data_IF_666483637579
#
_entry.id   IF_666483637579
#
_cell.length_a   1.000
_cell.length_b   1.000
_cell.length_c   1.000
_cell.angle_alpha   90.00
_cell.angle_beta   90.00
_cell.angle_gamma   90.00
#
_symmetry.space_group_name_H-M   'P 1'
#
loop_
_entity.id
_entity.type
_entity.pdbx_description
1 polymer ?
#
# COMPACT_ATOMS: atom_id res chain seq x y z
N UNK A 1 -4.18 21.74 -14.20
CA UNK A 1 -3.17 21.71 -14.73
C UNK A 1 -3.10 20.49 -16.05
N UNK A 2 -3.17 20.43 -17.25
CA UNK A 2 -3.76 19.60 -18.37
C UNK A 2 -3.45 18.10 -17.89
N UNK A 3 -4.45 17.11 -18.25
CA UNK A 3 -3.82 15.72 -18.25
C UNK A 3 -2.66 15.66 -19.20
N UNK A 4 -1.67 15.12 -18.78
CA UNK A 4 -0.34 14.55 -20.06
C UNK A 4 -1.05 13.69 -21.28
N UNK A 5 -1.34 14.80 -22.04
CA UNK A 5 -1.32 14.58 -23.67
C UNK A 5 -0.20 13.63 -24.41
N UNK A 6 -0.55 12.39 -24.71
CA UNK A 6 0.41 11.85 -25.84
C UNK A 6 0.87 10.17 -25.24
N UNK A 7 0.13 10.20 -23.64
CA UNK A 7 0.65 8.60 -23.36
C UNK A 7 -0.12 7.54 -23.77
N UNK A 8 0.84 6.61 -24.56
CA UNK A 8 0.36 5.53 -24.86
C UNK A 8 -0.39 4.67 -23.82
N UNK A 9 -1.85 3.68 -24.26
CA UNK A 9 -1.89 3.04 -23.17
C UNK A 9 -1.50 1.97 -22.67
N UNK A 10 -1.25 1.74 -21.46
CA UNK A 10 -0.22 0.57 -20.98
C UNK A 10 0.95 0.99 -20.59
N UNK A 11 1.54 2.18 -21.39
CA UNK A 11 3.01 2.04 -21.39
C UNK A 11 2.97 2.84 -19.72
N UNK A 12 4.05 2.35 -19.04
CA UNK A 12 4.46 2.48 -17.62
C UNK A 12 4.87 4.20 -18.09
N UNK A 13 4.55 4.61 -16.42
CA UNK A 13 5.22 5.93 -16.17
C UNK A 13 5.77 6.23 -15.23
N UNK A 14 6.92 7.04 -14.90
CA UNK A 14 7.50 7.17 -13.30
C UNK A 14 6.44 7.58 -12.43
N UNK A 15 6.88 6.87 -11.47
CA UNK A 15 5.94 7.43 -10.14
C UNK A 15 7.18 8.36 -9.29
N UNK A 16 6.44 9.09 -8.22
CA UNK A 16 7.30 9.99 -7.35
C UNK A 16 8.10 8.98 -6.57
N UNK A 17 8.02 7.71 -6.24
CA UNK A 17 9.40 7.19 -5.55
C UNK A 17 10.44 7.11 -6.04
N UNK A 18 10.40 6.39 -7.56
CA UNK A 18 11.55 6.12 -8.63
C UNK A 18 11.89 7.76 -9.26
N UNK A 19 11.24 8.86 -8.78
CA UNK A 19 12.14 10.08 -9.41
C UNK A 19 12.82 10.33 -8.21
N UNK A 20 12.33 10.34 -7.01
CA UNK A 20 12.82 10.70 -6.00
C UNK A 20 14.36 9.74 -5.62
N UNK A 21 14.27 8.57 -6.08
CA UNK A 21 15.32 7.44 -6.04
C UNK A 21 16.64 8.05 -7.54
N UNK A 22 16.11 8.69 -8.00
CA UNK A 22 16.76 9.15 -9.00
C UNK A 22 17.81 9.71 -8.91
N UNK A 23 17.49 10.94 -7.87
CA UNK A 23 17.50 12.10 -7.18
C UNK A 23 18.40 12.02 -6.25
N UNK A 24 18.62 10.96 -5.40
CA UNK A 24 19.40 10.15 -4.84
C UNK A 24 18.86 10.03 -3.07
N UNK A 25 17.66 10.57 -3.26
CA UNK A 25 16.72 10.43 -2.05
C UNK A 25 16.41 9.06 -1.50
N UNK A 26 16.26 8.86 -0.21
CA UNK A 26 15.82 7.71 0.54
C UNK A 26 14.52 7.53 0.47
N UNK A 27 13.70 6.04 0.10
CA UNK A 27 12.69 6.23 -0.02
C UNK A 27 11.82 4.93 1.24
N UNK A 28 10.80 5.05 0.82
CA UNK A 28 9.86 4.26 1.93
C UNK A 28 8.36 3.68 1.45
N UNK A 29 7.87 3.00 1.74
CA UNK A 29 6.99 2.54 1.65
C UNK A 29 6.22 1.33 3.23
N UNK A 30 4.66 1.82 3.55
CA UNK A 30 4.28 1.48 4.55
C UNK A 30 2.90 1.02 4.17
N UNK A 31 2.69 -0.08 4.27
CA UNK A 31 1.04 -0.74 4.77
C UNK A 31 0.14 -1.04 5.50
N UNK A 32 -0.54 -1.22 5.83
CA UNK A 32 -0.99 -2.55 6.80
C UNK A 32 -1.98 -3.34 6.26
N UNK A 33 -2.06 -3.66 5.20
CA UNK A 33 -2.34 -4.44 3.45
C UNK A 33 -0.91 -5.64 3.39
N UNK A 34 -1.09 -6.42 2.58
CA UNK A 34 -0.26 -6.89 1.54
C UNK A 34 0.77 -6.00 1.02
N UNK A 35 2.18 -5.94 1.30
CA UNK A 35 2.57 -4.51 0.39
C UNK A 35 2.47 -4.54 -0.69
N UNK A 36 1.95 -5.72 -1.60
CA UNK A 36 1.96 -5.50 -2.89
C UNK A 36 0.23 -5.26 -3.61
N UNK A 37 -0.09 -4.86 -2.43
CA UNK A 37 -1.41 -4.13 -2.76
C UNK A 37 -1.50 -3.21 -3.20
N UNK A 38 -2.95 -2.60 -4.28
CA UNK A 38 -2.53 -1.43 -5.04
C UNK A 38 -2.16 -0.24 -4.63
N UNK A 39 -2.25 0.32 -3.32
CA UNK A 39 -1.73 1.77 -3.22
C UNK A 39 -0.34 1.24 -3.44
N UNK A 40 0.47 0.57 -2.24
CA UNK A 40 1.72 0.53 -2.02
C UNK A 40 2.11 0.35 -3.97
N UNK A 41 1.88 -0.59 -4.72
CA UNK A 41 1.81 -0.85 -5.86
C UNK A 41 1.81 0.13 -6.95
N UNK A 42 1.14 1.03 -6.34
CA UNK A 42 0.93 2.29 -7.92
C UNK A 42 2.25 3.10 -7.40
N UNK A 43 2.92 3.11 -6.26
CA UNK A 43 4.33 3.92 -5.72
C UNK A 43 6.20 3.11 -6.24
N UNK A 44 5.55 1.94 -6.76
CA UNK A 44 6.88 0.89 -7.03
C UNK A 44 6.73 0.09 -7.62
N UNK A 45 5.37 -0.10 -8.48
CA UNK A 45 5.87 -1.17 -9.56
C UNK A 45 4.96 -0.70 -10.84
N UNK A 46 4.82 -1.15 -11.82
CA UNK A 46 3.95 -1.19 -13.02
C UNK A 46 3.49 -2.08 -13.50
N UNK A 47 2.21 -2.47 -13.73
CA UNK A 47 1.39 -3.87 -13.88
C UNK A 47 -0.03 -3.64 -14.62
N UNK A 48 -0.22 -3.56 -15.53
CA UNK A 48 -1.53 -3.49 -16.45
C UNK A 48 -2.87 -3.82 -15.44
N UNK A 49 -2.16 -5.20 -14.07
CA UNK A 49 -3.73 -5.80 -13.77
C UNK A 49 -3.05 -5.81 -11.86
N UNK A 50 -3.78 -5.02 -11.18
CA UNK A 50 -3.47 -4.75 -9.80
C UNK A 50 -3.16 -6.24 -8.81
N UNK A 51 -4.23 -7.59 -9.72
CA UNK A 51 -3.83 -8.95 -9.25
C UNK A 51 -3.06 -9.73 -9.46
N UNK A 52 -1.66 -9.29 -10.11
CA UNK A 52 -0.70 -9.70 -10.28
C UNK A 52 0.45 -9.55 -9.41
N UNK A 53 0.15 -10.22 -8.61
CA UNK A 53 0.90 -9.84 -7.32
C UNK A 53 2.66 -10.81 -7.11
N UNK A 54 2.50 -11.53 -7.95
CA UNK A 54 3.89 -12.22 -8.64
C UNK A 54 4.51 -11.07 -9.76
N UNK A 55 4.11 -10.71 -10.42
CA UNK A 55 5.21 -9.67 -10.85
C UNK A 55 5.35 -8.13 -10.02
N UNK A 56 4.38 -7.76 -9.60
CA UNK A 56 3.87 -6.70 -8.68
C UNK A 56 5.01 -6.61 -7.49
N UNK A 57 5.02 -7.98 -7.01
CA UNK A 57 5.84 -8.17 -5.35
C UNK A 57 7.34 -7.99 -5.78
N UNK A 58 7.64 -8.76 -7.08
CA UNK A 58 8.73 -8.90 -7.57
C UNK A 58 9.07 -7.77 -7.60
N UNK A 59 8.64 -7.18 -8.76
CA UNK A 59 9.60 -5.30 -9.06
C UNK A 59 9.61 -4.65 -7.62
N UNK A 60 8.62 -4.75 -6.58
CA UNK A 60 9.04 -3.91 -5.01
C UNK A 60 10.31 -4.65 -4.52
N UNK A 61 10.80 -5.41 -4.48
CA UNK A 61 11.56 -6.07 -4.23
C UNK A 61 13.27 -5.83 -4.96
N UNK A 62 12.86 -5.79 -6.41
CA UNK A 62 14.20 -5.06 -6.99
C UNK A 62 14.31 -3.82 -7.36
N UNK A 63 12.74 -2.71 -6.62
CA UNK A 63 12.75 -1.80 -6.54
C UNK A 63 13.82 -0.74 -6.14
N UNK A 64 14.37 -1.90 -5.19
CA UNK A 64 15.70 -1.48 -4.32
C UNK A 64 15.13 -0.05 -3.16
N UNK A 65 13.90 -0.10 -2.81
CA UNK A 65 13.04 0.43 -1.86
C UNK A 65 14.14 0.40 -0.21
N UNK A 66 14.00 1.38 0.51
CA UNK A 66 15.35 1.63 1.49
C UNK A 66 14.31 0.82 2.80
N UNK A 67 13.13 1.47 2.91
CA UNK A 67 12.41 1.09 4.08
C UNK A 67 11.44 0.40 3.88
N UNK A 68 10.94 -0.83 4.08
CA UNK A 68 9.89 -1.50 3.32
C UNK A 68 8.94 -1.80 4.36
N UNK A 69 7.94 -1.65 5.18
CA UNK A 69 6.73 -2.26 6.41
C UNK A 69 6.08 -2.30 6.08
N UNK A 70 5.02 -4.11 6.18
CA UNK A 70 3.86 -4.11 5.88
C UNK A 70 3.21 -6.09 6.28
N UNK A 71 2.43 -6.17 5.68
CA UNK A 71 2.46 -7.24 5.50
C UNK A 71 2.02 -8.62 4.32
N UNK A 72 2.30 -9.91 4.20
CA UNK A 72 1.92 -10.80 2.86
C UNK A 72 3.17 -11.71 3.15
N UNK A 73 3.87 -12.25 3.96
CA UNK A 73 4.86 -12.81 3.94
C UNK A 73 4.87 -14.43 2.74
N UNK A 74 3.44 -14.87 3.37
CA UNK A 74 3.16 -16.09 2.11
C UNK A 74 3.29 -16.16 0.49
N UNK A 75 3.35 -14.77 0.57
CA UNK A 75 3.43 -14.41 -0.75
C UNK A 75 4.17 -14.36 -1.64
N UNK A 76 5.79 -14.01 -0.65
CA UNK A 76 7.06 -13.92 -1.09
C UNK A 76 7.73 -15.48 -1.07
N UNK A 77 7.47 -16.26 -0.48
CA UNK A 77 7.76 -17.80 -0.79
C UNK A 77 7.82 -18.30 -1.74
N UNK A 78 8.55 -19.44 -2.23
CA UNK A 78 7.88 -20.40 -3.30
C UNK A 78 6.51 -20.66 -3.46
N UNK A 79 6.08 -21.24 -2.37
CA UNK A 79 4.93 -21.83 -2.59
C UNK A 79 4.05 -20.89 -2.46
N UNK A 80 3.96 -19.72 -2.39
CA UNK A 80 3.02 -18.83 -2.71
C UNK A 80 2.90 -18.14 -3.76
N UNK A 81 3.94 -18.41 -4.77
CA UNK A 81 4.22 -17.70 -5.78
C UNK A 81 3.80 -18.77 -7.28
N UNK A 82 3.11 -18.29 -8.60
CA UNK A 82 3.15 -19.33 -9.68
C UNK A 82 4.38 -19.25 -9.95
N UNK A 83 5.31 -18.24 -9.82
CA UNK A 83 6.14 -18.59 -10.89
C UNK A 83 7.47 -18.98 -9.91
N UNK A 84 7.59 -19.29 -8.88
CA UNK A 84 8.28 -20.22 -8.10
C UNK A 84 9.79 -19.51 -7.85
N UNK A 85 9.32 -18.14 -7.98
CA UNK A 85 11.06 -17.48 -7.23
C UNK A 85 10.58 -17.09 -5.81
N UNK A 86 11.95 -17.52 -5.03
CA UNK A 86 11.89 -17.22 -3.92
C UNK A 86 12.63 -15.09 -3.30
N UNK A 87 11.59 -14.73 -3.16
CA UNK A 87 11.69 -13.83 -3.11
C UNK A 87 12.25 -12.88 -1.68
N UNK A 88 11.90 -14.30 -0.88
CA UNK A 88 12.04 -13.69 0.90
C UNK A 88 14.05 -14.54 0.84
N UNK A 89 14.39 -15.37 0.14
CA UNK A 89 15.65 -15.12 -0.19
C UNK A 89 16.61 -14.05 -0.67
N UNK A 90 15.77 -13.43 -1.73
CA UNK A 90 16.28 -12.26 -2.02
C UNK A 90 16.70 -11.15 -1.36
N UNK A 91 14.97 -10.96 -0.46
CA UNK A 91 15.26 -9.82 0.41
C UNK A 91 16.25 -10.13 1.60
N UNK A 92 16.62 -11.21 2.00
CA UNK A 92 17.42 -11.50 2.91
C UNK A 92 18.79 -11.12 2.76
N UNK A 93 19.14 -11.31 1.61
CA UNK A 93 20.46 -11.09 1.21
C UNK A 93 20.71 -9.59 0.47
N UNK A 94 19.86 -8.88 0.79
CA UNK A 94 19.77 -7.43 0.16
C UNK A 94 19.62 -6.52 1.52
N UNK A 95 18.62 -7.09 2.54
CA UNK A 95 17.92 -6.18 3.38
C UNK A 95 17.69 -6.73 4.95
N UNK A 96 18.06 -5.94 5.74
CA UNK A 96 17.72 -6.71 7.12
C UNK A 96 16.23 -7.00 7.43
N UNK A 97 15.73 -8.04 7.39
CA UNK A 97 14.67 -8.61 7.59
C UNK A 97 14.19 -8.70 8.64
N UNK A 98 13.00 -8.05 8.89
CA UNK A 98 12.41 -8.10 10.12
C UNK A 98 10.91 -8.62 10.20
N UNK A 99 10.15 -9.37 10.92
CA UNK A 99 9.33 -10.23 11.11
C UNK A 99 8.59 -9.77 12.37
N UNK A 100 8.85 -9.08 13.41
CA UNK A 100 8.26 -8.39 14.80
C UNK A 100 8.44 -7.62 15.01
N UNK A 101 7.60 -6.80 15.88
CA UNK A 101 8.32 -5.07 16.68
C UNK A 101 9.68 -5.62 17.25
N UNK A 102 10.09 -6.22 17.91
CA UNK A 102 11.21 -6.38 18.59
C UNK A 102 12.32 -5.99 17.71
N UNK A 103 12.48 -6.77 16.26
CA UNK A 103 13.42 -7.08 15.69
C UNK A 103 13.61 -5.67 14.66
N UNK A 104 12.17 -4.84 14.60
CA UNK A 104 12.33 -3.45 13.64
C UNK A 104 11.84 -2.69 14.52
N UNK A 105 12.51 -2.52 16.04
CA UNK A 105 13.15 -1.75 16.76
C UNK A 105 14.76 -1.79 16.83
N UNK A 106 14.98 -2.93 17.00
CA UNK A 106 16.34 -3.46 16.79
C UNK A 106 16.68 -2.75 15.48
N UNK A 107 16.86 -2.36 14.41
CA UNK A 107 17.09 -1.64 13.52
C UNK A 107 17.49 0.12 13.62
N UNK A 108 18.60 0.40 12.79
CA UNK A 108 19.12 1.99 13.31
C UNK A 108 19.46 2.43 11.55
N UNK A 109 20.32 1.85 10.91
CA UNK A 109 20.36 2.18 9.73
C UNK A 109 20.68 1.44 8.48
N UNK A 110 20.68 2.01 7.45
CA UNK A 110 20.55 0.80 6.18
C UNK A 110 19.11 0.41 5.58
N UNK A 111 19.36 -0.83 4.91
CA UNK A 111 18.02 -1.11 3.77
C UNK A 111 17.19 -2.30 4.81
N UNK A 112 16.11 -1.99 5.19
CA UNK A 112 15.14 -2.98 6.13
C UNK A 112 13.90 -3.33 5.30
N UNK A 113 13.48 -4.75 5.26
CA UNK A 113 12.11 -5.02 4.36
C UNK A 113 11.60 -6.09 5.79
N UNK A 114 10.23 -5.15 6.36
CA UNK A 114 9.84 -6.15 7.26
C UNK A 114 8.26 -5.95 7.00
N UNK A 115 8.10 -7.32 7.49
CA UNK A 115 6.78 -8.46 6.80
C UNK A 115 5.93 -8.71 7.88
N UNK A 116 5.78 -8.46 9.22
CA UNK A 116 4.54 -8.57 10.54
C UNK A 116 3.36 -9.47 10.23
N UNK A 117 2.81 -10.00 9.39
CA UNK A 117 1.93 -10.63 9.15
C UNK A 117 2.08 -11.96 7.76
N UNK A 118 1.62 -13.48 7.60
CA UNK A 118 1.65 -13.76 6.38
C UNK A 118 0.73 -13.48 5.31
N UNK A 119 -0.61 -12.58 5.90
CA UNK A 119 -1.47 -11.66 4.60
C UNK A 119 -0.92 -10.05 5.66
N UNK A 120 -2.59 -9.26 5.00
CA UNK A 120 -2.61 -8.18 5.84
C UNK A 120 -2.88 -8.70 7.86
N UNK A 121 -1.72 -7.49 8.17
CA UNK A 121 -1.81 -6.66 9.58
C UNK A 121 -3.41 -7.22 9.99
N UNK A 122 -3.45 -7.55 11.19
CA UNK A 122 -4.39 -7.45 11.83
C UNK A 122 -5.22 -5.64 11.65
N UNK A 123 -6.43 -5.42 12.36
CA UNK A 123 -7.12 -4.31 12.59
C UNK A 123 -6.42 -3.61 13.91
N UNK A 124 -5.89 -2.71 14.02
CA UNK A 124 -5.14 -1.77 15.14
C UNK A 124 -5.31 -2.55 16.69
N UNK A 125 -7.20 -2.20 16.40
CA UNK A 125 -8.04 -3.15 17.80
C UNK A 125 -7.09 -4.13 17.96
N UNK A 126 -7.60 -5.02 17.01
CA UNK A 126 -6.79 -6.73 17.49
C UNK A 126 -5.76 -7.20 17.49
N UNK A 127 -4.61 -6.35 17.03
CA UNK A 127 -3.42 -6.62 16.77
C UNK A 127 -2.70 -7.08 18.32
N UNK A 128 -1.77 -8.29 17.91
CA UNK A 128 -0.75 -8.66 19.08
C UNK A 128 0.45 -7.82 18.93
N UNK A 129 0.19 -7.05 20.10
CA UNK A 129 1.25 -5.43 19.86
C UNK A 129 2.83 -5.99 20.29
N UNK A 130 2.88 -7.01 20.77
CA UNK A 130 4.41 -7.62 20.38
C UNK A 130 4.87 -8.45 18.71
N UNK A 131 4.11 -8.75 18.13
CA UNK A 131 4.30 -9.28 16.88
C UNK A 131 4.20 -8.27 15.85
N UNK A 132 3.11 -7.50 15.81
CA UNK A 132 2.53 -6.65 14.76
C UNK A 132 2.94 -4.91 15.52
N UNK A 133 3.60 -3.78 14.88
CA UNK A 133 3.87 -2.73 15.21
C UNK A 133 2.59 -2.02 14.88
N UNK A 134 2.27 -0.96 15.17
CA UNK A 134 1.38 -0.34 14.91
C UNK A 134 1.55 0.74 13.73
N UNK A 135 0.66 1.19 12.90
CA UNK A 135 1.18 1.86 11.71
C UNK A 135 1.99 3.08 12.06
N UNK A 136 1.55 3.50 13.45
CA UNK A 136 2.38 4.72 14.01
C UNK A 136 4.06 4.45 14.11
N UNK A 137 4.18 3.34 14.93
CA UNK A 137 5.66 2.75 15.04
C UNK A 137 6.29 2.40 14.00
N UNK A 138 5.41 1.85 12.94
CA UNK A 138 6.10 1.69 11.61
C UNK A 138 7.04 3.27 10.69
N UNK A 139 5.98 4.01 11.13
CA UNK A 139 5.87 5.40 10.73
C UNK A 139 6.82 5.97 11.04
N UNK A 140 7.10 5.88 12.50
CA UNK A 140 7.95 6.51 13.32
C UNK A 140 9.49 5.90 12.71
N UNK A 141 9.68 5.04 12.99
CA UNK A 141 10.52 3.62 12.33
C UNK A 141 11.35 4.22 11.02
N UNK A 142 10.34 3.92 10.43
CA UNK A 142 10.88 4.40 8.93
C UNK A 142 11.06 6.04 8.47
N UNK A 143 10.95 6.73 9.40
CA UNK A 143 11.14 8.35 9.20
C UNK A 143 12.60 8.59 9.97
N UNK A 144 12.57 7.72 11.08
CA UNK A 144 14.07 7.34 12.14
C UNK A 144 15.58 6.91 11.09
N UNK A 145 15.11 5.97 9.95
CA UNK A 145 15.62 5.49 9.09
C UNK A 145 16.38 6.55 7.92
N UNK A 146 15.29 6.89 7.08
CA UNK A 146 15.04 7.41 6.17
C UNK A 146 15.75 9.54 6.17
N UNK A 147 15.44 9.49 7.21
CA UNK A 147 15.57 10.83 7.42
C UNK A 147 17.60 11.15 8.12
N UNK A 148 18.06 9.92 8.19
CA UNK A 148 19.64 10.16 7.89
C UNK A 148 20.27 10.72 6.51
N UNK A 149 19.56 10.14 5.58
CA UNK A 149 20.09 10.58 4.25
C UNK A 149 20.00 12.15 4.01
N UNK A 150 21.20 12.58 3.74
CA UNK A 150 21.22 14.27 3.17
C UNK A 150 20.75 14.51 2.14
N UNK A 151 20.40 13.99 1.11
CA UNK A 151 19.04 14.40 0.25
C UNK A 151 18.52 14.47 0.03
N UNK A 152 17.52 13.78 1.56
CA UNK A 152 16.23 13.72 2.16
C UNK A 152 14.91 12.57 1.77
N UNK A 153 14.63 11.95 1.89
CA UNK A 153 13.35 11.15 1.18
C UNK A 153 12.12 11.64 1.38
N UNK A 154 11.33 10.40 0.60
CA UNK A 154 9.73 10.21 0.12
C UNK A 154 9.24 8.59 0.65
N UNK A 155 8.15 8.98 1.59
CA UNK A 155 7.87 8.41 2.28
C UNK A 155 6.01 7.93 1.99
N UNK A 156 5.07 6.89 1.72
CA UNK A 156 4.44 6.37 1.47
C UNK A 156 4.04 5.44 2.94
N UNK A 157 2.62 6.01 3.33
CA UNK A 157 2.16 5.39 4.76
C UNK A 157 0.68 5.31 4.54
N UNK A 158 0.13 4.37 4.42
CA UNK A 158 -1.40 3.40 3.89
C UNK A 158 -1.99 2.63 5.13
N UNK A 159 -3.16 3.58 5.66
CA UNK A 159 -3.49 2.86 6.38
C UNK A 159 -5.10 1.81 5.88
N UNK A 160 -4.88 0.61 5.66
CA UNK A 160 -5.47 -0.21 4.06
C UNK A 160 -6.56 -0.92 4.68
N UNK A 161 -7.05 -0.92 5.99
CA UNK A 161 -7.66 -1.86 6.16
C UNK A 161 -9.31 -0.37 6.41
N UNK A 162 -9.22 0.25 6.29
CA UNK A 162 -10.06 1.33 6.66
C UNK A 162 -11.10 1.01 5.15
N UNK A 163 -10.63 0.89 4.38
CA UNK A 163 -11.49 0.72 3.44
C UNK A 163 -12.16 -0.60 3.49
N UNK A 164 -11.84 -1.63 4.01
CA UNK A 164 -12.35 -3.46 4.46
C UNK A 164 -13.49 -3.04 5.16
N UNK A 165 -13.20 -2.64 6.41
CA UNK A 165 -14.07 -2.08 7.12
C UNK A 165 -15.38 -1.22 6.59
N UNK A 166 -15.10 -0.31 5.10
CA UNK A 166 -16.06 0.24 4.79
C UNK A 166 -17.00 -0.34 4.25
N UNK A 167 -16.14 -1.38 3.30
CA UNK A 167 -17.03 -2.36 2.25
C UNK A 167 -17.97 -3.54 3.26
N UNK A 168 -17.29 -3.40 4.50
CA UNK A 168 -18.16 -4.49 5.63
C UNK A 168 -19.45 -3.73 6.33
N UNK A 169 -19.25 -2.44 6.13
CA UNK A 169 -20.23 -1.32 6.83
C UNK A 169 -19.80 -1.94 8.60
N UNK A 170 -18.90 -1.86 8.99
CA UNK A 170 -17.81 -1.82 10.25
C UNK A 170 -17.73 -0.66 10.55
N UNK A 171 -18.82 0.10 11.63
CA UNK A 171 -17.59 1.18 12.28
C UNK A 171 -16.62 0.87 13.28
N UNK A 172 -16.77 0.14 13.97
CA UNK A 172 -15.47 -0.76 14.42
C UNK A 172 -14.46 -0.94 14.08
N UNK A 173 -14.50 -1.51 13.08
CA UNK A 173 -13.18 -1.85 11.62
C UNK A 173 -12.54 -0.43 11.50
N UNK A 174 -13.82 0.93 11.09
CA UNK A 174 -13.13 2.03 10.23
C UNK A 174 -12.66 2.70 11.43
N UNK A 175 -13.43 2.75 12.56
CA UNK A 175 -12.73 3.73 14.22
C UNK A 175 -11.49 2.92 14.46
N UNK A 176 -10.99 1.72 14.54
CA UNK A 176 -9.79 1.12 14.83
C UNK A 176 -8.68 2.02 13.46
N UNK A 177 -9.07 1.75 12.46
CA UNK A 177 -8.12 1.84 11.40
C UNK A 177 -7.66 3.68 11.24
N UNK A 178 -8.71 3.99 11.88
CA UNK A 178 -8.85 5.36 11.21
C UNK A 178 -7.93 6.26 12.46
N UNK A 179 -8.35 5.64 13.45
CA UNK A 179 -7.13 6.14 14.99
C UNK A 179 -5.29 5.58 14.88
N UNK A 180 -5.78 4.77 13.90
CA UNK A 180 -3.98 4.44 13.64
C UNK A 180 -3.81 5.02 13.01
N UNK A 181 -4.54 5.80 11.89
CA UNK A 181 -4.23 7.17 10.73
C UNK A 181 -3.94 8.09 11.01
N UNK A 182 -4.77 8.10 12.26
CA UNK A 182 -4.30 9.90 12.88
C UNK A 182 -3.16 9.26 13.76
N UNK A 183 -2.60 8.86 14.57
CA UNK A 183 -1.51 8.69 14.97
C UNK A 183 -0.16 8.79 14.05
N UNK A 184 -0.32 7.96 12.91
CA UNK A 184 0.70 7.90 11.75
C UNK A 184 1.14 9.24 11.27
N UNK A 185 -0.07 9.96 11.11
CA UNK A 185 -0.18 11.48 10.59
C UNK A 185 0.43 12.63 11.96
N UNK A 186 0.06 12.08 12.85
CA UNK A 186 0.56 12.56 13.97
C UNK A 186 2.13 12.92 14.02
N UNK A 187 3.06 11.35 13.95
CA UNK A 187 4.02 11.03 14.11
C UNK A 187 4.64 12.19 12.93
N UNK A 188 4.16 11.73 11.59
CA UNK A 188 4.62 12.70 10.13
C UNK A 188 4.75 14.12 10.64
N UNK A 189 3.52 14.86 11.32
CA UNK A 189 3.75 16.12 11.22
C UNK A 189 4.19 16.54 12.53
N UNK A 190 4.66 16.00 13.71
CA UNK A 190 5.60 16.31 14.71
C UNK A 190 7.38 16.03 13.82
N UNK A 191 7.77 15.36 13.07
CA UNK A 191 8.70 15.21 12.54
C UNK A 191 9.16 16.40 11.64
N UNK A 192 7.80 16.44 10.45
CA UNK A 192 7.76 17.62 9.52
C UNK A 192 7.74 19.34 10.46
N UNK A 193 7.15 19.32 11.92
CA UNK A 193 7.23 20.68 12.04
C UNK A 193 9.00 20.89 12.70
N UNK A 194 9.17 19.64 13.48
CA UNK A 194 10.98 20.23 13.62
C UNK A 194 11.90 20.11 12.98
N UNK A 195 11.77 18.81 11.81
CA UNK A 195 12.58 19.32 10.94
C UNK A 195 12.80 20.99 9.82
N UNK A 196 11.75 21.16 9.89
CA UNK A 196 11.13 22.94 9.13
C UNK A 196 11.38 22.68 8.04
N UNK A 197 11.76 21.58 7.29
CA UNK A 197 11.85 21.14 5.32
C UNK A 197 11.33 20.13 4.95
N UNK A 198 9.93 20.02 5.44
CA UNK A 198 8.95 18.38 4.96
C UNK A 198 7.73 19.14 4.97
N UNK A 199 7.07 18.22 3.53
CA UNK A 199 5.61 18.55 3.39
C UNK A 199 5.01 17.11 4.02
N UNK A 200 3.73 17.04 4.97
CA UNK A 200 2.94 16.03 4.81
C UNK A 200 1.92 16.20 4.00
N UNK A 201 1.44 14.82 3.12
CA UNK A 201 -0.05 14.77 2.67
C UNK A 201 -0.56 13.56 3.60
N UNK A 202 -2.02 14.54 3.43
CA UNK A 202 -2.94 13.42 4.22
C UNK A 202 -4.22 13.10 3.23
N UNK A 203 -4.63 11.91 2.56
CA UNK A 203 -5.60 12.26 2.14
C UNK A 203 -5.99 10.65 1.84
N UNK A 204 -6.87 10.51 1.18
CA UNK A 204 -7.83 9.06 1.13
C UNK A 204 -8.09 8.85 -0.62
N UNK A 205 -7.81 7.98 -1.03
CA UNK A 205 -8.12 7.75 -2.22
C UNK A 205 -9.53 7.65 -2.96
N UNK A 206 -10.42 7.37 -2.03
CA UNK A 206 -12.04 7.63 -2.75
C UNK A 206 -13.16 7.30 -1.35
N UNK A 207 -14.00 7.73 -1.32
CA UNK A 207 -15.24 7.34 -0.43
C UNK A 207 -15.89 5.85 -0.57
N UNK A 208 -15.91 5.45 0.65
CA UNK A 208 -16.41 4.26 0.40
C UNK A 208 -17.80 4.47 1.31
N UNK A 209 -18.60 3.50 1.05
CA UNK A 209 -20.18 3.16 1.54
C UNK A 209 -21.13 4.15 2.35
N UNK A 210 -20.86 5.12 1.52
CA UNK A 210 -21.74 6.41 1.66
C UNK A 210 -22.16 6.53 2.81
N UNK A 211 -21.62 6.19 4.30
CA UNK A 211 -21.22 6.42 5.48
C UNK A 211 -22.21 7.65 6.11
N UNK A 212 -23.48 7.64 6.71
CA UNK A 212 -24.47 8.54 7.57
C UNK A 212 -24.11 8.51 8.92
N UNK A 213 -24.39 9.94 9.75
CA UNK A 213 -24.63 10.06 10.55
C UNK A 213 -26.03 10.29 11.05
N UNK A 214 -26.56 9.12 11.78
CA UNK A 214 -28.19 9.07 11.32
C UNK A 214 -28.19 7.93 10.13
N UNK A 215 -29.83 7.50 10.32
CA UNK A 215 -30.17 6.49 9.37
C UNK A 215 -31.74 6.80 9.18
N UNK A 216 -32.51 5.78 8.74
CA UNK A 216 -34.30 5.83 8.38
C UNK A 216 -35.01 5.96 9.91
N UNK A 217 -34.48 5.43 11.08
CA UNK A 217 -34.63 5.61 11.97
C UNK A 217 -35.26 6.52 12.92
N UNK A 218 -33.73 7.57 12.54
CA UNK A 218 -33.69 8.79 13.42
C UNK A 218 -34.49 9.97 12.06
N UNK A 219 -35.50 9.76 11.08
CA UNK A 219 -35.82 10.83 10.29
C UNK A 219 -37.14 11.30 11.42
N UNK A 220 -37.54 10.89 12.79
CA UNK A 220 -38.79 11.45 13.20
C UNK A 220 -38.32 12.22 14.21
N UNK A 221 -36.68 12.18 14.36
CA UNK A 221 -36.41 12.49 16.49
C UNK A 221 -34.96 13.32 15.74
N UNK A 222 -34.38 13.35 14.87
CA UNK A 222 -32.44 13.79 14.59
C UNK A 222 -32.44 14.74 15.36
N UNK A 223 -33.36 15.77 15.71
CA UNK A 223 -33.23 17.32 16.39
C UNK A 223 -33.23 16.86 17.79
N UNK A 224 -33.55 15.60 18.46
CA UNK A 224 -33.95 15.44 19.48
C UNK A 224 -32.86 14.72 20.54
N UNK A 225 -31.63 13.32 19.26
CA UNK A 225 -31.03 12.84 19.84
C UNK A 225 -29.70 13.49 20.16
N UNK A 226 -29.00 13.15 21.15
CA UNK A 226 -27.92 13.82 22.35
C UNK A 226 -27.10 12.99 21.21
N UNK A 227 -25.86 13.67 20.99
CA UNK A 227 -24.41 13.27 20.47
C UNK A 227 -24.08 11.80 20.91
N UNK A 228 -24.38 11.28 22.63
CA UNK A 228 -24.31 10.06 22.94
C UNK A 228 -25.05 9.29 22.31
N UNK A 229 -26.59 9.31 21.45
CA UNK A 229 -26.77 8.23 20.82
C UNK A 229 -26.09 7.94 19.70
N UNK A 230 -25.24 8.17 19.14
CA UNK A 230 -24.40 8.04 18.11
C UNK A 230 -23.25 7.23 18.32
N UNK A 231 -21.89 7.68 19.86
CA UNK A 231 -20.74 7.71 20.26
C UNK A 231 -21.08 6.51 21.20
N UNK A 232 -21.54 6.72 22.31
CA UNK A 232 -21.39 5.46 23.41
C UNK A 232 -21.89 3.68 22.92
N UNK A 233 -22.71 3.42 21.60
CA UNK A 233 -22.34 2.23 21.44
C UNK A 233 -21.43 1.68 20.66
N UNK A 234 -20.45 2.93 20.44
CA UNK A 234 -19.59 2.54 19.51
C UNK A 234 -18.17 2.65 20.96
N UNK A 235 -18.22 3.24 21.54
CA UNK A 235 -17.66 3.30 22.94
C UNK A 235 -17.26 1.83 23.41
N UNK A 236 -18.37 1.11 23.68
CA UNK A 236 -18.31 -0.23 24.03
C UNK A 236 -17.19 -1.44 23.51
N UNK A 237 -17.38 -1.38 22.18
CA UNK A 237 -16.42 -2.46 21.39
C UNK A 237 -15.03 -2.08 21.47
N UNK A 238 -14.62 -2.97 22.06
CA UNK A 238 -13.15 -3.14 21.83
C UNK A 238 -12.27 -4.34 21.35
N UNK A 239 -12.76 -4.80 20.37
CA UNK A 239 -12.45 -6.42 19.21
C UNK A 239 -13.39 -5.67 18.06
N UNK A 240 -12.75 -5.63 16.66
CA UNK A 240 -13.44 -5.38 15.50
C UNK A 240 -14.25 -6.96 15.37
N UNK A 241 -15.21 -6.85 13.87
CA UNK A 241 -15.43 -8.37 13.85
C UNK A 241 -14.63 -9.53 13.29
N UNK A 242 -13.53 -9.21 12.73
CA UNK A 242 -11.85 -9.75 13.10
C UNK A 242 -11.34 -10.77 14.28
N UNK A 243 -11.25 -9.49 15.37
CA UNK A 243 -10.61 -9.86 16.38
C UNK A 243 -12.54 -10.50 17.29
N UNK A 244 -13.43 -10.48 17.22
CA UNK A 244 -14.51 -11.47 17.99
C UNK A 244 -14.40 -12.78 17.23
N UNK A 245 -14.18 -13.06 15.79
CA UNK A 245 -14.08 -14.57 15.34
C UNK A 245 -12.98 -14.86 15.34
N UNK A 246 -11.88 -14.64 16.07
CA UNK A 246 -10.78 -15.27 16.78
C UNK A 246 -11.25 -16.26 18.67
N UNK A 247 -12.33 -15.13 19.33
CA UNK A 247 -12.64 -15.62 20.40
C UNK A 247 -14.14 -16.73 20.61
N UNK A 248 -14.95 -16.60 19.56
CA UNK A 248 -15.72 -17.41 19.20
C UNK A 248 -15.15 -19.04 19.10
N UNK A 249 -16.26 -19.67 19.69
CA UNK A 249 -15.90 -21.15 19.65
C UNK A 249 -15.95 -21.59 18.74
N UNK A 250 -15.55 -22.91 18.31
CA UNK A 250 -15.88 -23.35 16.52
C UNK A 250 -17.77 -23.22 15.89
N UNK A 251 -17.81 -23.69 16.92
CA UNK A 251 -19.99 -24.06 16.59
C UNK A 251 -20.42 -22.47 16.97
N UNK A 252 -19.71 -21.61 17.54
CA UNK A 252 -19.78 -19.83 18.08
C UNK A 252 -21.28 -19.99 19.15
N UNK A 253 -21.26 -20.94 20.12
CA UNK A 253 -22.07 -21.23 21.40
C UNK A 253 -22.08 -19.86 22.36
N UNK A 254 -20.53 -19.64 22.19
CA UNK A 254 -20.75 -18.39 23.15
C UNK A 254 -20.72 -17.09 22.71
N UNK A 255 -21.90 -16.85 21.16
CA UNK A 255 -21.60 -15.63 20.50
C UNK A 255 -22.42 -14.53 21.40
N UNK A 256 -23.49 -14.78 22.32
CA UNK A 256 -24.17 -13.67 23.41
C UNK A 256 -23.00 -13.56 24.10
N UNK A 257 -22.60 -14.38 24.93
CA UNK A 257 -21.18 -13.49 26.19
C UNK A 257 -20.15 -12.71 25.04
N UNK A 258 -19.72 -13.53 24.23
CA UNK A 258 -18.75 -12.43 23.37
C UNK A 258 -19.49 -11.49 22.93
N UNK A 259 -20.44 -11.09 22.37
CA UNK A 259 -21.15 -9.77 22.14
C UNK A 259 -21.13 -9.00 22.93
N UNK A 260 -21.96 -9.50 24.53
CA UNK A 260 -21.81 -8.94 25.59
C UNK A 260 -20.50 -7.83 26.04
N UNK A 261 -19.30 -9.24 26.06
CA UNK A 261 -18.15 -8.64 26.41
C UNK A 261 -17.24 -7.72 25.40
N UNK A 262 -17.69 -7.79 24.64
CA UNK A 262 -16.06 -7.01 23.87
C UNK A 262 -17.30 -6.30 22.73
N UNK A 263 -18.72 -5.98 22.42
CA UNK A 263 -18.96 -5.07 21.98
C UNK A 263 -20.36 -4.14 22.66
N UNK A 264 -20.58 -5.12 24.20
CA UNK A 264 -21.57 -4.01 25.06
C UNK A 264 -23.12 -4.38 24.51
N UNK A 265 -22.88 -5.70 23.59
CA UNK A 265 -24.43 -5.66 23.06
C UNK A 265 -25.36 -7.33 23.99
N UNK A 266 -26.39 -6.08 24.42
CA UNK A 266 -26.91 -7.02 25.78
C UNK A 266 -28.46 -7.84 25.05
N UNK A 267 -28.68 -6.92 23.86
CA UNK A 267 -29.96 -7.30 23.50
C UNK A 267 -29.78 -7.58 22.19
N UNK A 268 -29.06 -9.22 21.46
CA UNK A 268 -28.98 -9.39 20.90
C UNK A 268 -30.46 -10.17 20.43
N UNK A 269 -30.84 -10.33 18.81
CA UNK A 269 -32.46 -10.92 18.49
C UNK A 269 -31.95 -12.24 18.07
N UNK A 270 -32.90 -13.27 18.22
CA UNK A 270 -32.49 -14.60 17.48
C UNK A 270 -32.35 -14.60 16.09
N UNK A 271 -32.55 -13.36 15.53
CA UNK A 271 -31.97 -13.46 14.03
C UNK A 271 -30.74 -12.96 13.82
N UNK A 272 -29.98 -12.34 14.71
CA UNK A 272 -28.55 -11.96 15.03
C UNK A 272 -27.63 -12.84 15.34
N UNK A 273 -28.49 -13.50 16.33
CA UNK A 273 -27.48 -14.90 16.77
C UNK A 273 -27.43 -15.58 16.13
N UNK A 274 -28.07 -15.87 15.38
CA UNK A 274 -28.28 -16.80 14.27
C UNK A 274 -27.47 -16.75 12.92
N UNK A 275 -27.36 -15.29 12.53
CA UNK A 275 -26.48 -14.64 11.77
C UNK A 275 -25.26 -14.82 12.08
N UNK A 276 -24.63 -14.84 13.28
CA UNK A 276 -23.49 -14.45 13.59
C UNK A 276 -23.07 -16.57 13.99
N UNK A 277 -23.65 -17.31 14.14
CA UNK A 277 -23.63 -18.74 13.59
C UNK A 277 -23.06 -19.32 12.44
N UNK A 278 -24.05 -18.47 11.32
CA UNK A 278 -24.06 -18.92 10.39
C UNK A 278 -22.95 -18.40 9.11
N UNK A 279 -22.58 -17.17 9.50
CA UNK A 279 -21.26 -16.41 9.39
C UNK A 279 -20.26 -17.07 8.36
N UNK A 280 -19.96 -16.84 7.52
CA UNK A 280 -18.63 -17.36 6.81
C UNK A 280 -17.44 -16.73 7.77
N UNK A 281 -16.55 -17.62 7.74
CA UNK A 281 -15.07 -17.57 8.44
C UNK A 281 -14.65 -16.30 7.38
N UNK A 282 -14.04 -15.11 8.17
CA UNK A 282 -13.16 -13.87 7.73
C UNK A 282 -14.45 -12.85 6.74
N UNK A 283 -16.21 -13.50 7.54
CA UNK A 283 -16.50 -12.75 7.21
C UNK A 283 -17.39 -11.84 8.15
N UNK A 284 -17.01 -11.94 9.47
CA UNK A 284 -17.72 -11.24 11.09
C UNK A 284 -17.81 -10.39 10.83
N UNK A 285 -17.02 -9.16 10.37
CA UNK A 285 -17.23 -7.66 10.39
C UNK A 285 -18.66 -7.46 9.84
N UNK A 286 -19.26 -7.99 8.15
CA UNK A 286 -19.82 -7.73 7.92
C UNK A 286 -21.30 -7.80 8.25
N UNK A 287 -21.07 -8.72 9.61
CA UNK A 287 -22.21 -9.26 9.86
C UNK A 287 -22.71 -8.49 11.47
N UNK A 288 -21.20 -8.50 12.09
CA UNK A 288 -21.61 -7.69 13.43
C UNK A 288 -21.55 -5.95 13.04
N UNK A 289 -20.98 -5.43 12.34
CA UNK A 289 -20.65 -4.23 11.78
C UNK A 289 -22.15 -3.45 11.82
N UNK A 290 -22.97 -4.03 10.77
CA UNK A 290 -24.57 -3.56 11.25
C UNK A 290 -25.04 -3.32 12.29
N UNK A 291 -25.10 -4.50 13.07
CA UNK A 291 -25.61 -5.00 14.47
C UNK A 291 -25.20 -3.41 15.22
N UNK A 292 -24.00 -3.38 15.38
CA UNK A 292 -23.38 -1.86 16.22
C UNK A 292 -23.73 -0.61 15.50
N UNK A 293 -23.88 -1.04 14.14
CA UNK A 293 -24.14 0.66 13.63
C UNK A 293 -25.66 0.79 13.77
N UNK A 294 -26.48 -0.05 13.25
CA UNK A 294 -28.01 -0.02 13.87
C UNK A 294 -28.31 0.66 15.70
N UNK A 295 -26.99 0.29 16.24
CA UNK A 295 -27.47 0.63 17.82
C UNK A 295 -26.57 1.92 18.19
N UNK A 296 -26.01 2.54 17.15
CA UNK A 296 -24.99 3.43 16.79
C UNK A 296 -26.21 4.93 16.15
N UNK A 297 -27.01 4.30 15.53
CA UNK A 297 -27.67 5.11 14.36
C UNK A 297 -27.00 5.94 13.21
N UNK A 298 -25.95 4.76 13.34
CA UNK A 298 -25.28 5.10 11.64
C UNK A 298 -25.84 4.28 10.53
N UNK A 299 -25.88 4.90 9.54
CA UNK A 299 -26.64 4.39 7.93
C UNK A 299 -25.18 4.10 7.02
N UNK A 300 -25.32 3.56 6.11
CA UNK A 300 -24.31 3.29 5.05
C UNK A 300 -25.50 2.82 3.90
N UNK A 301 -25.18 3.72 2.60
CA UNK A 301 -26.17 3.06 1.25
C UNK A 301 -25.22 2.41 0.49
N UNK A 302 -24.38 1.74 0.91
CA UNK A 302 -23.45 0.43 -0.25
C UNK A 302 -22.84 -0.27 0.76
N UNK A 303 -22.16 -0.88 0.33
CA UNK A 303 -20.91 -1.62 0.49
C UNK A 303 -19.63 -1.44 0.03
N UNK A 304 -19.41 -0.84 -1.30
CA UNK A 304 -18.86 -0.22 -2.15
C UNK A 304 -18.26 1.53 -2.56
N UNK A 305 -17.44 1.72 -2.82
CA UNK A 305 -17.21 2.89 -3.77
C UNK A 305 -17.64 4.01 -3.75
N UNK A 306 -17.26 5.53 -3.23
CA UNK A 306 -18.58 6.54 -3.39
C UNK A 306 -17.82 7.17 -3.76
N UNK A 307 -18.36 8.35 -4.91
CA UNK A 307 -18.11 9.31 -5.65
C UNK A 307 -17.88 10.83 -5.26
N UNK A 308 -17.85 11.25 -3.98
CA UNK A 308 -17.93 11.88 -3.58
C UNK A 308 -16.66 12.49 -3.53
N UNK A 309 -16.31 14.25 -3.40
CA UNK A 309 -14.64 14.64 -3.13
C UNK A 309 -14.72 14.18 -1.63
N UNK A 310 -13.54 13.81 -1.70
CA UNK A 310 -12.64 13.24 -0.61
C UNK A 310 -12.09 14.34 0.43
N UNK A 311 -11.84 14.60 1.88
CA UNK A 311 -10.78 15.60 2.39
C UNK A 311 -9.27 15.43 2.28
N UNK A 312 -8.57 16.61 1.80
CA UNK A 312 -7.13 16.61 1.84
C UNK A 312 -6.64 17.51 2.64
N UNK A 313 -5.38 16.61 2.93
CA UNK A 313 -4.99 18.09 4.27
C UNK A 313 -3.78 17.99 3.95
N UNK A 314 -3.07 19.24 3.95
CA UNK A 314 -1.46 19.43 3.64
C UNK A 314 -0.66 20.50 4.76
N UNK A 315 0.29 19.53 4.86
CA UNK A 315 1.09 20.90 5.69
C UNK A 315 2.29 21.01 4.70
N UNK A 316 3.20 22.26 5.15
CA UNK A 316 4.10 22.36 4.05
C UNK A 316 4.75 23.53 4.96
N UNK A 317 5.90 23.37 5.03
CA UNK A 317 7.10 24.14 5.23
C UNK A 317 8.18 24.50 4.14
N UNK A 318 9.78 24.90 4.82
CA UNK A 318 10.92 24.72 3.68
C UNK A 318 10.22 25.67 3.27
N UNK A 319 9.49 26.61 2.64
CA UNK A 319 9.23 27.84 1.86
C UNK A 319 8.32 27.45 0.43
N UNK A 320 7.87 26.13 0.79
CA UNK A 320 6.67 26.00 -0.43
C UNK A 320 5.48 26.30 -0.10
N UNK A 321 4.90 26.80 -1.54
CA UNK A 321 3.30 26.62 -1.33
C UNK A 321 2.64 25.62 -1.06
N UNK A 322 1.90 25.75 0.13
CA UNK A 322 1.07 25.21 0.35
C UNK A 322 -0.04 24.94 -0.45
N UNK A 323 -0.40 23.46 -1.20
CA UNK A 323 -1.39 22.77 -1.85
C UNK A 323 -2.76 23.40 -1.27
N UNK A 324 -4.00 24.10 -1.83
CA UNK A 324 -5.02 24.18 -0.85
C UNK A 324 -6.19 24.48 -1.91
N UNK A 325 -7.40 24.30 -1.57
CA UNK A 325 -8.83 24.52 -2.81
C UNK A 325 -9.30 23.21 -3.51
N UNK A 326 -10.24 23.18 -4.26
CA UNK A 326 -10.28 22.01 -5.03
C UNK A 326 -9.48 21.59 -5.63
N UNK A 327 -8.61 20.55 -5.65
CA UNK A 327 -7.90 19.82 -6.48
C UNK A 327 -8.18 18.44 -7.00
N UNK A 328 -8.07 18.06 -8.32
CA UNK A 328 -7.54 16.84 -8.95
C UNK A 328 -7.01 15.62 -8.13
N UNK A 329 -6.48 14.31 -7.97
CA UNK A 329 -5.73 13.32 -7.12
C UNK A 329 -4.79 13.81 -8.26
N UNK A 330 -4.51 13.93 -9.61
CA UNK A 330 -3.26 14.01 -10.67
C UNK A 330 -2.41 15.40 -10.23
N UNK A 331 -3.12 16.02 -9.21
CA UNK A 331 -2.26 17.73 -9.06
C UNK A 331 -1.60 16.78 -7.64
N UNK A 332 -1.65 16.06 -7.26
CA UNK A 332 -0.84 15.66 -6.16
C UNK A 332 0.30 15.39 -6.26
N UNK A 333 0.54 14.40 -7.89
CA UNK A 333 1.54 14.00 -8.30
C UNK A 333 2.88 15.12 -8.75
N UNK A 334 2.15 16.27 -9.04
CA UNK A 334 2.85 16.95 -9.62
C UNK A 334 3.03 18.26 -8.66
N UNK A 335 2.03 18.51 -7.49
CA UNK A 335 2.29 19.15 -6.25
C UNK A 335 3.85 18.45 -5.61
N UNK A 336 3.72 17.11 -5.88
CA UNK A 336 5.17 16.52 -4.94
C UNK A 336 5.92 16.81 -6.06
N UNK A 337 6.12 16.56 -7.34
CA UNK A 337 7.55 17.12 -8.29
C UNK A 337 7.86 17.79 -7.57
N UNK A 338 6.68 19.37 -8.29
CA UNK A 338 7.34 20.89 -7.78
C UNK A 338 7.94 20.40 -6.52
N UNK A 339 7.58 20.51 -5.32
CA UNK A 339 8.31 20.65 -4.12
C UNK A 339 9.22 19.56 -3.89
N UNK A 340 9.57 18.58 -4.37
CA UNK A 340 10.75 17.31 -4.53
C UNK A 340 12.03 18.29 -5.43
N UNK A 341 11.42 19.21 -6.26
CA UNK A 341 12.39 19.50 -7.12
C UNK A 341 12.95 18.62 -8.28
N UNK A 342 12.09 17.45 -8.59
CA UNK A 342 12.20 16.57 -9.80
C UNK A 342 11.42 16.30 -10.83
N UNK A 343 11.88 15.55 -12.04
CA UNK A 343 10.92 15.47 -13.26
C UNK A 343 10.38 14.05 -13.46
N UNK A 344 8.97 14.07 -13.00
CA UNK A 344 8.56 12.44 -13.47
C UNK A 344 8.61 12.46 -15.28
N UNK A 345 8.47 13.16 -16.12
CA UNK A 345 8.55 13.40 -17.39
C UNK A 345 10.30 12.83 -17.86
N UNK A 346 11.20 13.52 -16.98
CA UNK A 346 12.52 13.27 -17.24
C UNK A 346 12.70 11.66 -16.80
N UNK A 347 12.14 11.22 -15.52
CA UNK A 347 12.06 10.04 -14.95
C UNK A 347 11.99 8.98 -15.84
N UNK A 348 10.58 9.35 -16.39
CA UNK A 348 9.82 8.25 -16.88
C UNK A 348 10.82 8.15 -18.92
N UNK A 349 10.99 8.85 -18.96
CA UNK A 349 11.95 8.60 -20.48
C UNK A 349 13.28 7.86 -20.11
N UNK A 350 13.60 7.98 -18.91
CA UNK A 350 14.86 7.54 -18.10
C UNK A 350 14.75 6.01 -18.28
N UNK A 351 13.78 5.78 -17.30
CA UNK A 351 13.45 4.82 -16.77
C UNK A 351 12.61 3.68 -17.92
N UNK A 352 11.91 4.34 -18.77
CA UNK A 352 11.12 3.59 -19.65
C UNK A 352 11.12 3.42 -21.19
N UNK A 353 12.41 3.32 -21.77
CA UNK A 353 12.44 3.13 -23.14
C UNK A 353 12.28 1.85 -23.71
N UNK A 354 11.11 1.93 -24.26
CA UNK A 354 10.77 1.00 -25.41
C UNK A 354 12.00 -0.18 -25.92
N UNK A 355 12.29 -1.26 -24.95
CA UNK A 355 13.50 -1.75 -25.48
C UNK A 355 13.86 -2.54 -27.15
N UNK A 356 12.98 -2.96 -27.50
CA UNK A 356 13.25 -3.30 -28.71
C UNK A 356 13.90 -1.96 -29.86
N UNK A 357 13.46 -0.94 -29.71
CA UNK A 357 13.92 0.95 -30.03
C UNK A 357 15.02 0.70 -29.87
N UNK A 358 14.97 0.95 -28.35
CA UNK A 358 16.79 1.22 -28.42
C UNK A 358 17.99 0.21 -28.62
N UNK A 359 17.72 -0.68 -28.09
CA UNK A 359 18.54 -1.74 -28.39
C UNK A 359 18.79 -1.88 -30.28
N UNK A 360 17.85 -1.58 -30.75
CA UNK A 360 18.08 -1.66 -32.56
C UNK A 360 18.57 -0.38 -32.73
N UNK A 361 18.61 0.83 -32.01
CA UNK A 361 19.19 2.13 -32.45
C UNK A 361 20.69 1.98 -32.28
N UNK A 362 20.95 0.74 -31.17
CA UNK A 362 22.13 0.64 -31.30
C UNK A 362 22.97 -0.66 -31.84
N UNK A 363 22.37 -0.93 -33.34
CA UNK A 363 22.59 -2.00 -34.06
C UNK A 363 22.14 -3.93 -33.25
N UNK A 364 21.66 -3.67 -32.12
CA UNK A 364 21.74 -4.89 -31.62
C UNK A 364 20.39 -5.87 -32.38
N UNK A 365 20.20 -7.00 -32.24
CA UNK A 365 18.57 -7.70 -32.67
C UNK A 365 18.34 -7.96 -31.10
N UNK A 366 16.61 -7.69 -31.91
CA UNK A 366 15.71 -7.97 -29.78
C UNK A 366 14.83 -9.27 -29.83
N UNK A 367 14.94 -9.90 -29.32
CA UNK A 367 13.91 -11.24 -28.99
C UNK A 367 13.32 -11.10 -27.40
N UNK A 368 12.31 -11.59 -27.80
CA UNK A 368 11.61 -12.00 -26.13
C UNK A 368 11.23 -13.45 -26.01
N UNK A 369 12.09 -13.90 -24.82
CA UNK A 369 12.64 -15.04 -24.73
C UNK A 369 11.41 -15.43 -23.80
N UNK A 370 10.73 -16.48 -24.21
CA UNK A 370 9.25 -17.07 -23.55
C UNK A 370 9.03 -18.67 -23.26
N UNK A 371 10.05 -19.07 -23.67
CA UNK A 371 10.58 -20.58 -23.10
C UNK A 371 10.42 -20.47 -21.81
N UNK A 372 10.58 -20.11 -21.03
CA UNK A 372 9.43 -20.24 -19.57
C UNK A 372 8.76 -18.62 -19.99
N UNK A 373 7.34 -18.97 -19.42
CA UNK A 373 6.08 -18.24 -19.83
C UNK A 373 5.94 -17.34 -18.67
N UNK A 374 6.59 -18.11 -17.20
CA UNK A 374 6.41 -17.44 -15.68
C UNK A 374 7.70 -16.58 -15.55
N UNK A 375 8.76 -17.16 -16.38
CA UNK A 375 9.95 -15.99 -16.25
C UNK A 375 10.67 -15.86 -17.58
N UNK A 376 9.77 -14.63 -17.94
CA UNK A 376 10.13 -14.33 -19.69
C UNK A 376 11.65 -13.35 -19.18
N UNK A 377 12.13 -13.23 -20.39
CA UNK A 377 13.84 -12.80 -20.43
C UNK A 377 13.84 -12.17 -21.97
N UNK A 378 13.45 -10.66 -21.39
CA UNK A 378 14.40 -10.02 -23.21
C UNK A 378 15.51 -10.17 -22.79
N UNK A 379 15.93 -10.36 -24.88
CA UNK A 379 17.01 -10.57 -25.34
C UNK A 379 17.98 -9.91 -26.44
N UNK A 380 18.83 -9.08 -26.21
CA UNK A 380 19.86 -8.20 -26.84
C UNK A 380 21.15 -8.77 -27.67
N UNK A 381 20.78 -8.69 -29.09
CA UNK A 381 22.04 -9.75 -29.28
C UNK A 381 23.05 -8.14 -30.44
N UNK A 382 24.44 -8.03 -30.43
CA UNK A 382 25.20 -7.84 -31.57
C UNK A 382 26.76 -7.96 -30.97
N UNK A 383 26.66 -8.73 -31.99
CA UNK A 383 27.98 -9.69 -32.13
C UNK A 383 28.37 -10.59 -31.74
N UNK A 384 29.09 -10.22 -30.52
CA UNK A 384 29.59 -11.20 -29.34
C UNK A 384 28.48 -10.78 -28.16
N UNK A 385 28.16 -9.68 -28.16
CA UNK A 385 27.60 -9.24 -26.89
C UNK A 385 26.32 -9.70 -26.92
N UNK A 386 26.13 -10.40 -26.16
CA UNK A 386 24.53 -10.99 -25.70
C UNK A 386 24.27 -10.32 -24.28
N UNK A 387 22.90 -9.66 -23.91
CA UNK A 387 22.43 -8.92 -22.86
C UNK A 387 21.06 -9.59 -22.46
N UNK A 388 20.76 -9.89 -21.37
CA UNK A 388 19.88 -10.91 -21.16
C UNK A 388 19.19 -10.06 -19.65
N UNK A 389 17.95 -9.83 -19.80
CA UNK A 389 17.34 -9.10 -18.48
C UNK A 389 15.26 -9.66 -18.19
N UNK A 390 16.06 -10.49 -17.13
CA UNK A 390 14.48 -10.79 -16.48
C UNK A 390 13.80 -9.74 -16.20
N UNK A 391 12.44 -10.05 -16.68
CA UNK A 391 11.24 -8.93 -16.54
C UNK A 391 11.25 -9.09 -15.01
N UNK A 392 10.22 -7.48 -14.63
CA UNK A 392 9.89 -7.23 -13.36
C UNK A 392 11.27 -7.29 -12.17
N UNK A 393 12.30 -6.76 -13.00
CA UNK A 393 13.87 -6.87 -11.86
C UNK A 393 14.54 -5.81 -12.74
N UNK A 394 15.50 -5.13 -11.75
CA UNK A 394 16.22 -4.70 -12.08
C UNK A 394 17.95 -5.26 -12.54
N UNK A 395 17.95 -6.27 -13.34
CA UNK A 395 18.58 -6.83 -13.59
C UNK A 395 19.15 -7.11 -15.03
N UNK A 396 20.67 -6.67 -15.51
CA UNK A 396 20.92 -7.59 -16.76
C UNK A 396 22.17 -7.88 -16.54
N UNK A 397 22.02 -9.44 -17.57
CA UNK A 397 23.25 -10.31 -17.24
C UNK A 397 23.94 -10.24 -18.75
N UNK A 398 25.13 -9.49 -18.84
CA UNK A 398 25.81 -9.04 -20.01
C UNK A 398 26.83 -10.12 -20.02
N UNK A 399 26.52 -10.85 -21.22
CA UNK A 399 28.13 -12.20 -21.68
C UNK A 399 27.58 -13.41 -19.92
N UNK A 400 26.45 -13.41 -19.48
CA UNK A 400 26.20 -14.13 -18.52
C UNK A 400 26.69 -13.52 -16.86
N UNK A 401 27.43 -12.43 -17.01
CA UNK A 401 28.09 -11.51 -15.88
C UNK A 401 26.74 -10.58 -15.27
N UNK A 402 26.32 -10.41 -14.20
CA UNK A 402 25.04 -9.22 -13.86
C UNK A 402 25.77 -7.97 -13.62
N UNK A 403 24.89 -7.13 -13.82
CA UNK A 403 25.04 -5.80 -14.26
C UNK A 403 23.27 -5.45 -13.36
N UNK A 404 23.75 -4.40 -12.35
CA UNK A 404 22.38 -3.77 -11.78
C UNK A 404 22.04 -2.29 -12.67
N UNK A 405 20.34 -2.22 -12.49
CA UNK A 405 20.17 -1.26 -13.64
C UNK A 405 19.50 -0.04 -12.73
N UNK A 406 19.23 0.98 -12.73
CA UNK A 406 18.90 2.29 -12.30
C UNK A 406 17.25 1.81 -12.15
N UNK A 407 16.46 0.89 -12.71
CA UNK A 407 15.32 0.77 -12.86
C UNK A 407 14.61 -0.57 -12.96
N UNK A 408 13.58 -1.28 -12.67
CA UNK A 408 12.97 -2.30 -13.37
C UNK A 408 13.12 -2.41 -14.95
N UNK A 409 13.02 -3.80 -15.25
CA UNK A 409 12.42 -3.80 -17.02
C UNK A 409 10.58 -4.39 -16.59
N UNK A 410 10.09 -3.40 -17.04
CA UNK A 410 8.43 -3.75 -17.39
C UNK A 410 8.27 -3.94 -18.64
N UNK A 411 6.81 -5.34 -18.16
CA UNK A 411 6.21 -5.70 -19.92
C UNK A 411 4.68 -5.64 -19.67
N UNK A 412 4.55 -4.52 -20.71
CA UNK A 412 2.85 -3.51 -20.80
C UNK A 412 1.71 -4.60 -20.93
N UNK A 413 2.21 -5.80 -21.18
CA UNK A 413 1.14 -6.78 -21.29
C UNK A 413 0.42 -7.03 -22.51
N UNK A 414 0.81 -5.85 -23.03
CA UNK A 414 0.30 -6.27 -25.01
C UNK A 414 1.37 -6.22 -25.71
N UNK A 415 2.72 -6.67 -25.63
CA UNK A 415 4.05 -7.04 -26.33
C UNK A 415 5.05 -5.91 -26.07
N UNK A 416 5.11 -5.05 -25.71
CA UNK A 416 6.08 -4.16 -25.36
C UNK A 416 6.97 -4.27 -24.15
N UNK A 417 8.26 -4.44 -24.13
CA UNK A 417 9.13 -4.81 -22.85
C UNK A 417 9.76 -2.93 -22.77
N UNK A 418 9.81 -2.64 -21.54
CA UNK A 418 10.34 -0.87 -21.51
C UNK A 418 11.44 -1.47 -20.35
N UNK A 419 12.73 -1.01 -20.87
CA UNK A 419 14.05 -0.94 -20.12
C UNK A 419 14.35 0.18 -19.59
N UNK A 420 15.26 0.42 -18.66
CA UNK A 420 16.02 1.75 -18.80
C UNK A 420 17.11 2.29 -19.06
N UNK A 421 17.26 3.42 -19.16
CA UNK A 421 18.29 3.68 -20.39
C UNK A 421 19.74 2.77 -19.77
N UNK A 422 19.66 3.27 -19.11
CA UNK A 422 20.95 1.72 -18.42
C UNK A 422 21.06 0.46 -18.66
N UNK A 423 19.98 -0.25 -19.54
CA UNK A 423 20.05 -1.15 -19.60
C UNK A 423 20.32 -1.23 -21.27
N UNK A 424 20.50 0.01 -22.39
CA UNK A 424 20.49 0.40 -23.50
C UNK A 424 21.97 0.53 -23.47
N UNK A 425 22.55 1.30 -22.73
CA UNK A 425 24.14 1.57 -22.36
C UNK A 425 24.73 0.62 -22.55
N UNK A 426 24.47 -0.72 -21.81
CA UNK A 426 25.18 -1.76 -21.83
C UNK A 426 25.46 -2.32 -23.61
N UNK A 427 24.63 -2.07 -23.85
CA UNK A 427 24.84 -2.23 -25.88
C UNK A 427 26.03 -1.35 -26.49
N UNK A 428 27.26 -1.29 -26.64
CA UNK A 428 28.20 -0.93 -27.14
C UNK A 428 28.20 -1.40 -28.62
#
# INVERSE_FOLDING_TARGET
LAPLAGYKKRAPIANILEAAQLDGKATGLIATSEIMHATPAAFSAHCPNRKDYDAISMQQVYQDVDVVFGGGTKFFNVAGRSDGNDLLAVIKENYQFVSNKAEMDGVKTGKVWGMFADSALAFDFDRDTQKEPSLAEMTQKAIEILSQDEDGFFLMVESSKTDWAAHANDPIGLISDFLAFDQAVGVALAFAKQNGDTVVIAATDHGNSGISIGNGATSNNYDMLPLPAFIDPLKKASLTGEGLEKVLTANRSNAVSVMEEYFGITDLTAEEIEAIKETKNGRMNATVGPMIAKRANIGFTTGGHTGEDVPLYVYASGGVDQLTGTVENTDLARYMEKVMGVSLQATTRQLFVPAKKGFEAKGATVRFDTSDAKNPVLVAVKGKTEIRIPVNTNLAYVNGVATKLDGVAVFDGTGTNYVPQSAIDLMN
#
